data_IF_724966656514
#
_entry.id   IF_724966656514
#
_cell.length_a   1.000
_cell.length_b   1.000
_cell.length_c   1.000
_cell.angle_alpha   90.00
_cell.angle_beta   90.00
_cell.angle_gamma   90.00
#
_symmetry.space_group_name_H-M   'P 1'
#
loop_
_entity.id
_entity.type
_entity.pdbx_description
1 polymer ?
#
# COMPACT_ATOMS: atom_id res chain seq x y z
N UNK A 1 -1.89 9.44 -16.18
CA UNK A 1 -1.34 10.57 -15.36
C UNK A 1 -2.24 11.35 -14.33
N UNK A 2 -3.05 12.01 -15.26
CA UNK A 2 -3.76 13.15 -14.72
C UNK A 2 -4.64 12.57 -13.59
N UNK A 3 -4.98 11.31 -13.41
CA UNK A 3 -5.49 10.51 -11.90
C UNK A 3 -4.80 10.39 -10.93
N UNK A 4 -3.61 9.86 -11.29
CA UNK A 4 -2.62 9.41 -10.02
C UNK A 4 -1.93 11.17 -9.21
N UNK A 5 -2.24 12.40 -10.03
CA UNK A 5 -1.96 13.37 -9.42
C UNK A 5 -3.05 13.29 -8.56
N UNK A 6 -4.58 13.21 -8.68
CA UNK A 6 -5.43 13.51 -7.87
C UNK A 6 -5.54 12.74 -6.25
N UNK A 7 -4.83 11.71 -6.01
CA UNK A 7 -4.98 11.23 -4.86
C UNK A 7 -3.77 12.11 -3.90
N UNK A 8 -2.30 12.40 -4.30
CA UNK A 8 -1.57 13.40 -4.20
C UNK A 8 -2.41 14.43 -3.74
N UNK A 9 -2.64 15.40 -4.28
CA UNK A 9 -3.80 16.35 -4.50
C UNK A 9 -5.06 16.60 -3.08
N UNK A 10 -5.16 15.23 -3.24
CA UNK A 10 -6.06 14.49 -1.70
C UNK A 10 -5.51 14.58 -0.69
N UNK A 11 -4.37 13.95 -0.76
CA UNK A 11 -3.53 13.78 0.40
C UNK A 11 -3.03 15.22 1.48
N UNK A 12 -2.73 16.41 0.16
CA UNK A 12 -2.57 17.61 0.75
C UNK A 12 -3.14 18.44 0.94
N UNK A 13 -4.36 18.09 0.56
CA UNK A 13 -5.90 19.18 0.64
C UNK A 13 -6.27 18.64 2.35
N UNK A 14 -6.39 17.12 2.41
CA UNK A 14 -6.67 16.36 3.73
C UNK A 14 -6.16 17.02 4.75
N UNK A 15 -4.49 17.12 4.69
CA UNK A 15 -3.46 17.36 5.64
C UNK A 15 -3.46 18.89 6.09
N UNK A 16 -4.20 19.81 5.30
CA UNK A 16 -4.12 21.39 5.38
C UNK A 16 -5.36 21.22 6.17
N UNK A 17 -6.76 20.29 5.88
CA UNK A 17 -8.16 20.32 7.00
C UNK A 17 -7.38 20.20 7.79
N UNK A 18 -6.78 18.84 8.20
CA UNK A 18 -6.85 18.45 9.53
C UNK A 18 -6.05 19.43 10.55
N UNK A 19 -5.21 20.30 10.39
CA UNK A 19 -4.54 21.40 11.27
C UNK A 19 -2.87 20.77 10.51
N UNK A 20 -2.47 20.51 9.88
CA UNK A 20 -1.48 20.69 9.19
C UNK A 20 0.14 19.76 8.89
N UNK A 21 1.39 19.74 8.83
CA UNK A 21 1.94 18.84 8.23
C UNK A 21 3.05 18.14 9.72
N UNK A 22 1.84 17.24 10.16
CA UNK A 22 2.92 16.56 11.13
C UNK A 22 3.78 15.47 10.61
N UNK A 23 4.28 14.36 11.69
CA UNK A 23 5.23 13.37 10.99
C UNK A 23 4.27 12.48 9.96
N UNK A 24 3.32 11.72 10.57
CA UNK A 24 2.11 11.25 9.69
C UNK A 24 1.75 11.40 8.65
N UNK A 25 1.65 12.39 8.59
CA UNK A 25 1.03 13.29 7.03
C UNK A 25 2.54 13.40 6.48
N UNK A 26 3.24 14.64 6.78
CA UNK A 26 4.60 14.09 5.66
C UNK A 26 4.76 12.85 5.54
N UNK A 27 4.73 11.60 6.11
CA UNK A 27 4.60 10.08 5.44
C UNK A 27 3.91 9.90 4.57
N UNK A 28 2.50 10.27 4.81
CA UNK A 28 1.16 9.99 3.67
C UNK A 28 1.56 10.84 2.59
N UNK A 29 1.84 11.57 2.31
CA UNK A 29 2.14 12.42 1.44
C UNK A 29 3.62 12.23 0.54
N UNK A 30 4.50 11.78 1.19
CA UNK A 30 5.55 11.22 0.48
C UNK A 30 5.23 9.75 -0.25
N UNK A 31 4.27 8.79 0.57
CA UNK A 31 4.14 7.78 0.25
C UNK A 31 2.86 7.40 -1.08
N UNK A 32 2.03 8.64 -0.77
CA UNK A 32 1.46 9.16 -2.11
C UNK A 32 2.29 9.62 -3.86
N UNK A 33 3.04 10.41 -3.17
CA UNK A 33 3.80 10.87 -3.91
C UNK A 33 4.54 10.33 -5.04
N UNK A 34 5.75 9.28 -4.14
CA UNK A 34 6.11 7.94 -4.40
C UNK A 34 5.15 7.23 -5.05
N UNK A 35 3.78 6.85 -5.31
CA UNK A 35 3.12 6.19 -6.11
C UNK A 35 2.60 6.76 -7.37
N UNK A 36 2.59 7.99 -7.06
CA UNK A 36 2.53 8.70 -8.34
C UNK A 36 3.27 8.56 -9.34
N UNK A 37 4.54 8.60 -9.21
CA UNK A 37 5.71 8.32 -9.45
C UNK A 37 6.35 6.86 -9.93
N UNK A 38 5.68 6.19 -9.45
CA UNK A 38 5.79 4.78 -9.94
C UNK A 38 4.61 4.59 -10.89
N UNK A 39 3.64 5.18 -11.01
CA UNK A 39 2.62 5.28 -11.71
C UNK A 39 3.29 5.59 -13.27
N UNK A 40 3.78 6.96 -13.23
CA UNK A 40 4.64 7.92 -14.21
C UNK A 40 5.62 6.66 -15.33
N UNK A 41 6.83 6.14 -14.18
CA UNK A 41 7.46 5.24 -14.62
C UNK A 41 6.90 3.59 -15.18
N UNK A 42 6.18 3.36 -14.72
CA UNK A 42 5.58 1.92 -15.23
C UNK A 42 4.88 2.18 -16.50
N UNK A 43 4.32 3.35 -16.86
CA UNK A 43 3.57 3.82 -18.37
C UNK A 43 4.87 4.71 -19.03
N UNK A 44 5.71 5.47 -18.77
CA UNK A 44 6.86 5.57 -19.28
C UNK A 44 6.72 5.04 -20.83
N UNK A 45 7.58 3.80 -20.54
CA UNK A 45 8.14 3.28 -21.93
C UNK A 45 8.09 1.47 -21.64
N UNK A 46 7.71 0.96 -22.18
CA UNK A 46 7.87 -0.60 -22.33
C UNK A 46 8.89 -1.12 -21.81
N UNK A 47 10.44 -0.73 -21.37
CA UNK A 47 11.49 -1.19 -20.43
C UNK A 47 11.43 -1.86 -19.33
N UNK A 48 12.63 -2.35 -19.00
CA UNK A 48 12.73 -3.31 -17.93
C UNK A 48 13.26 -2.05 -16.98
N UNK A 49 13.89 -1.07 -17.55
CA UNK A 49 14.50 -0.54 -16.34
C UNK A 49 13.01 0.55 -16.07
N UNK A 50 12.55 0.86 -16.66
CA UNK A 50 11.00 2.19 -16.39
C UNK A 50 10.09 0.99 -15.43
N UNK A 51 10.05 -0.41 -15.64
CA UNK A 51 9.40 -1.52 -14.94
C UNK A 51 10.24 -1.30 -13.14
N UNK A 52 11.55 -1.27 -13.22
CA UNK A 52 12.23 -1.66 -12.18
C UNK A 52 12.42 -0.01 -11.20
N UNK A 53 12.36 0.88 -11.96
CA UNK A 53 12.32 2.28 -11.16
C UNK A 53 10.71 2.90 -11.09
N UNK A 54 9.55 1.99 -11.69
CA UNK A 54 8.45 2.27 -11.20
C UNK A 54 8.25 1.38 -9.82
N UNK A 55 8.34 0.10 -9.87
CA UNK A 55 8.77 -0.81 -8.91
C UNK A 55 8.97 -0.25 -7.85
N UNK A 56 10.42 0.52 -7.52
CA UNK A 56 11.38 1.14 -6.50
C UNK A 56 10.31 2.31 -5.79
N UNK A 57 9.81 2.85 -7.03
CA UNK A 57 9.14 3.81 -6.23
C UNK A 57 7.59 3.31 -5.74
N UNK A 58 7.36 2.71 -5.99
CA UNK A 58 6.16 2.13 -5.38
C UNK A 58 6.84 1.30 -3.59
N UNK A 59 7.36 0.41 -4.24
CA UNK A 59 8.38 0.47 -2.77
C UNK A 59 8.98 1.48 -1.98
N UNK A 60 9.29 2.25 -2.22
CA UNK A 60 9.75 3.27 -1.22
C UNK A 60 8.42 3.67 -0.88
N UNK A 61 6.84 4.55 -1.39
CA UNK A 61 6.10 4.81 -1.24
C UNK A 61 5.26 3.73 -0.05
N UNK A 62 5.19 2.82 -0.07
CA UNK A 62 4.84 1.60 0.75
C UNK A 62 5.68 1.25 2.23
N UNK A 63 6.97 1.69 1.94
CA UNK A 63 8.07 1.66 2.91
C UNK A 63 7.23 3.40 3.93
N UNK A 64 7.07 4.64 3.29
CA UNK A 64 6.58 5.56 3.82
C UNK A 64 5.04 5.55 4.55
N UNK A 65 4.23 4.90 3.87
CA UNK A 65 2.82 4.41 4.93
C UNK A 65 2.87 3.86 5.85
N UNK A 66 3.81 2.85 5.99
CA UNK A 66 3.93 1.98 7.04
C UNK A 66 5.02 2.80 8.07
N UNK A 67 5.58 3.50 7.93
CA UNK A 67 6.23 4.44 8.85
C UNK A 67 5.36 5.29 9.27
N UNK A 68 4.44 6.17 8.40
CA UNK A 68 3.25 6.84 8.69
C UNK A 68 2.52 6.15 9.97
N UNK A 69 1.85 5.18 9.76
CA UNK A 69 1.32 4.10 10.84
C UNK A 69 2.10 3.79 11.99
N UNK A 70 3.09 3.13 11.90
CA UNK A 70 4.30 3.01 12.72
C UNK A 70 4.35 3.84 13.97
N UNK A 71 4.30 5.75 13.36
CA UNK A 71 4.13 6.99 13.87
C UNK A 71 3.45 7.17 15.00
N UNK A 72 1.96 6.98 14.51
CA UNK A 72 0.78 7.09 15.50
C UNK A 72 1.08 6.10 16.36
N UNK A 73 1.74 4.16 15.88
CA UNK A 73 1.26 3.60 16.75
C UNK A 73 1.94 3.51 18.07
N UNK A 74 3.53 4.27 17.85
CA UNK A 74 4.33 4.70 18.64
C UNK A 74 3.84 5.72 19.40
N UNK A 75 3.22 6.50 19.20
CA UNK A 75 3.49 8.05 19.95
C UNK A 75 2.45 7.74 20.78
N UNK A 76 1.36 6.86 19.92
CA UNK A 76 -0.40 7.23 20.96
C UNK A 76 -0.45 5.99 21.81
N UNK A 77 0.22 4.64 21.54
CA UNK A 77 -0.11 3.50 22.11
C UNK A 77 0.82 3.67 23.32
N UNK A 78 0.88 3.41 24.55
CA UNK A 78 2.29 3.16 25.17
C UNK A 78 2.78 1.34 25.86
N UNK A 79 1.84 0.78 25.72
CA UNK A 79 1.43 -0.39 25.52
C UNK A 79 2.15 -1.14 24.04
N UNK A 80 2.06 -0.55 23.23
CA UNK A 80 2.52 -0.76 21.82
C UNK A 80 3.61 -1.20 21.24
N UNK A 81 3.92 -2.88 21.41
CA UNK A 81 5.04 -3.55 20.66
C UNK A 81 5.03 -3.60 19.47
N UNK A 82 6.45 -3.13 18.96
CA UNK A 82 6.57 -2.98 17.42
C UNK A 82 6.45 -3.88 16.67
N UNK A 83 6.44 -5.21 17.30
CA UNK A 83 6.34 -6.57 17.19
C UNK A 83 5.69 -7.20 17.52
N UNK A 84 4.60 -7.15 18.08
CA UNK A 84 3.35 -7.88 18.95
C UNK A 84 3.20 -9.05 18.43
N UNK A 85 2.73 -10.14 19.07
CA UNK A 85 2.48 -12.01 18.68
C UNK A 85 1.43 -11.74 17.08
N UNK A 86 0.49 -10.74 17.75
CA UNK A 86 -0.23 -10.60 16.65
C UNK A 86 0.01 -10.13 15.09
N UNK A 87 0.46 -9.37 15.70
CA UNK A 87 1.19 -8.64 14.29
C UNK A 87 2.20 -9.54 13.38
N UNK A 88 3.21 -10.58 13.98
CA UNK A 88 4.02 -11.80 13.67
C UNK A 88 2.99 -12.51 12.78
N UNK A 89 1.78 -13.04 13.73
CA UNK A 89 1.18 -13.68 12.58
C UNK A 89 0.35 -13.70 11.74
N UNK A 90 -0.59 -12.02 11.83
CA UNK A 90 -1.06 -11.84 10.58
C UNK A 90 0.50 -11.85 9.47
N UNK A 91 0.76 -11.38 9.35
CA UNK A 91 2.46 -11.25 9.03
C UNK A 91 2.82 -12.12 7.97
N UNK A 92 2.69 -13.36 9.29
CA UNK A 92 2.99 -14.86 8.56
C UNK A 92 1.94 -15.28 7.46
N UNK A 93 0.78 -15.15 8.18
CA UNK A 93 -0.54 -15.33 7.08
C UNK A 93 -0.70 -14.67 5.81
N UNK A 94 -0.26 -13.43 5.88
CA UNK A 94 0.21 -13.03 4.65
C UNK A 94 1.04 -13.06 3.53
N UNK A 95 2.23 -13.39 4.26
CA UNK A 95 3.35 -13.98 3.58
C UNK A 95 3.21 -15.46 2.87
N UNK A 96 2.51 -16.38 3.87
CA UNK A 96 1.95 -17.51 2.71
C UNK A 96 0.89 -17.83 1.99
N UNK A 97 0.52 -16.31 1.90
CA UNK A 97 0.01 -15.97 0.17
C UNK A 97 0.63 -15.77 -0.97
N UNK A 98 1.78 -15.41 -0.46
CA UNK A 98 2.80 -15.20 -1.89
C UNK A 98 3.11 -16.42 -3.19
N UNK A 99 3.88 -17.36 -1.82
CA UNK A 99 3.80 -18.99 -2.61
C UNK A 99 2.94 -19.71 -3.39
N UNK A 100 1.92 -19.83 -2.22
CA UNK A 100 0.29 -20.12 -2.81
C UNK A 100 -0.12 -19.52 -4.04
N UNK A 101 0.30 -17.52 -4.15
CA UNK A 101 -0.04 -17.04 -5.38
C UNK A 101 0.63 -17.24 -6.83
N UNK A 102 2.28 -17.85 -6.46
CA UNK A 102 2.99 -18.07 -7.34
C UNK A 102 2.48 -18.91 -8.07
N UNK A 103 2.69 -20.34 -7.16
CA UNK A 103 2.28 -21.18 -7.56
C UNK A 103 0.40 -21.98 -8.72
N UNK A 104 -0.46 -20.94 -7.80
CA UNK A 104 -1.89 -20.91 -8.22
C UNK A 104 -2.07 -20.12 -9.58
N UNK A 105 -1.50 -19.56 -9.84
CA UNK A 105 -1.35 -18.47 -11.66
C UNK A 105 -0.01 -18.60 -12.00
N UNK A 106 0.64 -20.03 -11.87
CA UNK A 106 1.67 -19.99 -12.51
C UNK A 106 2.76 -19.50 -13.17
N UNK A 107 3.05 -18.06 -12.50
CA UNK A 107 3.67 -16.64 -12.63
C UNK A 107 4.97 -17.11 -13.13
N UNK A 108 5.60 -16.81 -14.33
CA UNK A 108 6.90 -16.81 -14.79
C UNK A 108 7.56 -15.11 -14.85
N UNK A 109 8.82 -15.23 -14.37
CA UNK A 109 9.57 -14.29 -14.71
C UNK A 109 10.73 -14.25 -15.66
N UNK A 110 10.58 -13.09 -15.94
CA UNK A 110 12.24 -12.82 -16.54
C UNK A 110 12.26 -11.45 -16.89
N UNK A 111 13.67 -10.97 -16.34
CA UNK A 111 14.76 -12.08 -16.08
C UNK A 111 14.66 -13.18 -14.84
N UNK A 112 14.79 -13.91 -14.68
CA UNK A 112 14.74 -14.82 -13.35
C UNK A 112 14.96 -13.95 -11.62
N UNK A 113 16.33 -12.90 -12.19
CA UNK A 113 16.73 -11.80 -11.22
C UNK A 113 15.29 -11.00 -10.56
N UNK A 114 14.66 -10.94 -11.59
CA UNK A 114 13.30 -9.98 -11.39
C UNK A 114 12.68 -10.19 -10.02
N UNK A 115 12.80 -11.72 -9.60
CA UNK A 115 11.82 -12.17 -8.28
C UNK A 115 12.36 -11.61 -7.68
N UNK A 116 13.61 -11.61 -7.14
CA UNK A 116 13.62 -10.68 -5.70
C UNK A 116 13.18 -9.65 -5.89
N UNK A 117 13.26 -8.80 -6.48
CA UNK A 117 12.49 -7.17 -6.60
C UNK A 117 11.26 -7.75 -6.07
N UNK A 118 10.46 -8.33 -6.79
CA UNK A 118 9.14 -8.65 -6.44
C UNK A 118 8.63 -9.02 -5.10
N UNK A 119 9.65 -9.92 -4.60
CA UNK A 119 9.52 -10.79 -2.83
C UNK A 119 9.49 -9.52 -2.35
N UNK A 120 10.73 -8.77 -2.31
CA UNK A 120 10.92 -7.45 -1.68
C UNK A 120 10.04 -6.92 -1.42
N UNK A 121 9.27 -6.33 -2.77
CA UNK A 121 8.30 -5.58 -3.07
C UNK A 121 6.89 -6.31 -2.12
N UNK A 122 6.71 -7.94 -2.09
CA UNK A 122 5.62 -7.82 -1.61
C UNK A 122 5.67 -8.22 0.22
N UNK A 123 7.16 -8.48 0.67
CA UNK A 123 7.24 -8.41 1.85
C UNK A 123 7.05 -6.73 2.10
N UNK A 124 7.29 -5.85 1.65
CA UNK A 124 6.98 -4.37 2.26
C UNK A 124 5.53 -3.85 2.29
N UNK A 125 4.40 -4.25 1.11
CA UNK A 125 3.26 -4.16 0.97
C UNK A 125 2.50 -5.40 2.71
N UNK A 126 3.14 -6.57 2.66
CA UNK A 126 2.64 -7.09 3.96
C UNK A 126 2.84 -6.73 5.01
N UNK A 127 3.65 -6.15 5.21
CA UNK A 127 4.28 -5.54 6.48
C UNK A 127 3.56 -4.05 6.40
N UNK A 128 3.73 -3.30 5.51
CA UNK A 128 2.16 -2.01 5.58
C UNK A 128 1.33 -2.26 5.58
N UNK A 129 0.76 -3.45 5.17
CA UNK A 129 -0.82 -4.02 5.30
C UNK A 129 -1.08 -4.43 6.72
N UNK A 130 0.54 -5.04 7.63
CA UNK A 130 -0.14 -5.29 9.24
C UNK A 130 -0.06 -3.79 9.89
N UNK A 131 0.60 -3.18 9.38
CA UNK A 131 1.20 -1.96 10.30
C UNK A 131 -0.52 -0.96 9.85
N UNK A 132 -0.96 -1.14 9.17
CA UNK A 132 -2.48 -0.68 8.62
C UNK A 132 -3.54 -1.17 9.69
N UNK A 133 -3.82 -2.69 10.03
CA UNK A 133 -4.64 -3.37 10.12
C UNK A 133 -4.11 -3.41 12.18
N UNK A 134 -3.39 -3.06 12.38
CA UNK A 134 -2.65 -2.86 13.59
C UNK A 134 -3.59 -1.49 14.20
N UNK A 135 -3.11 -0.30 13.14
CA UNK A 135 -3.61 0.97 13.75
C UNK A 135 -5.14 1.00 13.83
N UNK A 136 -5.39 0.82 12.64
CA UNK A 136 -6.90 0.35 12.48
C UNK A 136 -7.59 0.03 14.30
N UNK A 137 -7.24 -1.08 14.57
CA UNK A 137 -7.91 -1.90 15.75
C UNK A 137 -7.21 -1.09 16.93
N UNK A 138 -5.57 -0.49 16.92
CA UNK A 138 -5.80 0.10 18.21
C UNK A 138 -6.71 1.67 18.13
N UNK A 139 -6.64 1.84 16.87
CA UNK A 139 -7.50 3.30 17.08
C UNK A 139 -9.25 3.04 17.32
N UNK A 140 -10.20 1.77 17.44
CA UNK A 140 -10.43 1.14 17.32
C UNK A 140 -11.26 1.02 19.03
N UNK A 141 -10.09 0.13 19.26
CA UNK A 141 -10.00 -0.02 20.83
C UNK A 141 -9.97 0.83 22.12
N UNK A 142 -8.82 1.65 21.73
CA UNK A 142 -8.43 2.77 22.25
C UNK A 142 -9.58 4.50 21.73
N UNK A 143 -10.88 4.09 21.50
CA UNK A 143 -11.78 5.00 21.28
C UNK A 143 -11.91 6.12 20.55
N UNK A 144 -10.68 6.27 19.30
CA UNK A 144 -10.71 7.24 18.97
C UNK A 144 -12.02 8.03 18.12
N UNK A 145 -11.63 9.12 17.97
CA UNK A 145 -12.89 10.35 17.07
C UNK A 145 -12.74 9.42 15.97
N UNK A 146 -13.74 9.37 15.21
CA UNK A 146 -14.04 9.13 13.96
C UNK A 146 -13.34 7.29 13.59
N UNK A 147 -13.21 6.75 14.56
CA UNK A 147 -12.76 5.67 14.92
C UNK A 147 -13.39 4.25 13.61
N UNK A 148 -14.48 4.30 13.32
CA UNK A 148 -15.15 3.26 12.66
C UNK A 148 -14.57 3.97 10.97
N UNK A 149 -14.60 4.99 10.87
CA UNK A 149 -14.64 5.55 9.53
C UNK A 149 -12.46 5.24 9.55
N UNK A 150 -11.87 5.71 10.53
CA UNK A 150 -10.45 4.94 10.35
C UNK A 150 -10.26 3.89 10.16
N UNK A 151 -10.83 3.07 11.18
CA UNK A 151 -10.70 1.75 10.28
C UNK A 151 -11.18 0.84 9.14
N UNK A 152 -12.46 1.53 8.67
CA UNK A 152 -12.54 1.34 7.13
C UNK A 152 -11.38 1.55 6.28
N UNK A 153 -11.05 3.06 6.15
CA UNK A 153 -10.22 3.01 5.18
C UNK A 153 -9.13 2.99 5.59
N UNK A 154 -8.29 2.64 6.42
CA UNK A 154 -7.06 1.53 6.81
C UNK A 154 -7.06 0.24 6.47
N UNK A 155 -8.56 -0.64 6.69
CA UNK A 155 -8.67 -1.87 6.64
C UNK A 155 -8.77 -1.83 5.18
N UNK A 156 -9.47 -1.16 4.76
CA UNK A 156 -10.06 -1.70 2.88
C UNK A 156 -9.13 -1.31 2.35
N UNK A 157 -8.65 0.23 2.73
CA UNK A 157 -7.47 0.83 1.57
C UNK A 157 -6.16 0.16 1.07
N UNK A 158 -5.67 -0.85 2.90
CA UNK A 158 -4.59 -1.73 2.41
C UNK A 158 -5.04 -2.64 1.77
N UNK A 159 -5.87 -3.89 1.63
CA UNK A 159 -6.82 -4.70 1.41
C UNK A 159 -6.86 -4.72 -0.05
N UNK A 160 -7.22 -3.84 -0.15
CA UNK A 160 -7.32 -3.07 -1.67
C UNK A 160 -5.93 -3.04 -2.70
N UNK A 161 -5.22 -2.72 -1.85
CA UNK A 161 -3.63 -2.41 -2.21
C UNK A 161 -2.96 -3.47 -2.57
N UNK A 162 -3.22 -4.77 -2.13
CA UNK A 162 -3.12 -6.02 -1.79
C UNK A 162 -3.33 -6.48 -2.93
N UNK A 163 -4.56 -5.94 -2.88
CA UNK A 163 -5.63 -6.93 -4.04
C UNK A 163 -5.09 -6.35 -5.73
N UNK A 164 -5.01 -5.15 -5.67
CA UNK A 164 -4.16 -4.22 -6.80
C UNK A 164 -2.83 -5.15 -7.22
N UNK A 165 -1.99 -5.20 -6.32
CA UNK A 165 -0.95 -5.76 -6.61
C UNK A 165 -0.85 -7.28 -6.99
N UNK A 166 -1.13 -7.69 -6.25
CA UNK A 166 -1.55 -9.34 -6.46
C UNK A 166 -1.88 -9.56 -7.77
N UNK A 167 -3.14 -8.69 -8.36
CA UNK A 167 -4.00 -8.65 -9.69
C UNK A 167 -2.81 -8.06 -10.93
N UNK A 168 -2.03 -7.19 -10.10
CA UNK A 168 -0.85 -6.67 -11.56
C UNK A 168 0.24 -7.56 -11.66
N UNK A 169 0.71 -8.44 -10.60
CA UNK A 169 1.55 -9.64 -10.50
C UNK A 169 0.89 -10.38 -11.69
N UNK A 170 -0.57 -11.05 -11.19
CA UNK A 170 -1.05 -11.51 -12.31
C UNK A 170 -1.13 -11.06 -13.54
N UNK A 171 -1.36 -10.09 -13.94
CA UNK A 171 -1.32 -9.65 -15.34
C UNK A 171 -0.33 -9.33 -15.73
N UNK A 172 0.94 -8.85 -15.32
CA UNK A 172 2.33 -9.10 -15.38
C UNK A 172 2.78 -10.77 -15.97
N UNK A 173 2.90 -11.06 -15.20
CA UNK A 173 3.36 -12.77 -14.76
C UNK A 173 2.87 -14.06 -15.08
N UNK A 174 1.49 -13.87 -14.71
CA UNK A 174 0.42 -15.11 -15.16
C UNK A 174 0.17 -15.44 -16.09
N UNK A 175 1.02 -14.70 -17.60
CA UNK A 175 1.07 -15.69 -18.88
C UNK A 175 -0.45 -15.99 -19.62
N UNK A 176 -1.39 -15.67 -19.37
CA UNK A 176 -3.30 -15.40 -19.52
C UNK A 176 -3.00 -14.16 -20.36
N UNK A 177 -3.50 -14.54 -21.68
CA UNK A 177 -3.91 -13.20 -22.90
C UNK A 177 -5.50 -13.01 -22.25
N UNK A 178 -5.72 -11.70 -23.02
CA UNK A 178 -7.37 -11.01 -22.81
C UNK A 178 -7.62 -10.80 -21.64
N UNK A 179 -6.62 -10.26 -20.44
CA UNK A 179 -6.46 -9.82 -19.10
C UNK A 179 -7.60 -8.40 -19.31
N UNK A 180 -8.46 -8.46 -20.12
CA UNK A 180 -8.87 -6.45 -19.94
C UNK A 180 -9.56 -6.39 -18.99
N UNK A 181 -10.78 -6.94 -18.15
CA UNK A 181 -11.42 -7.29 -16.88
C UNK A 181 -10.33 -6.94 -15.42
N UNK A 182 -9.28 -7.69 -15.78
CA UNK A 182 -8.16 -7.68 -14.16
C UNK A 182 -7.74 -6.35 -14.51
N UNK A 183 -7.50 -5.64 -15.92
CA UNK A 183 -6.53 -4.22 -15.68
C UNK A 183 -7.60 -3.59 -15.04
N UNK A 184 -8.97 -3.55 -15.56
CA UNK A 184 -9.59 -2.46 -15.16
C UNK A 184 -10.06 -2.90 -13.52
N UNK A 185 -10.23 -4.01 -12.93
CA UNK A 185 -10.06 -4.03 -11.33
C UNK A 185 -9.15 -3.64 -10.74
N UNK A 186 -7.49 -4.10 -11.26
CA UNK A 186 -6.65 -3.78 -10.94
C UNK A 186 -6.63 -2.56 -10.74
N UNK A 187 -6.88 -1.42 -11.54
CA UNK A 187 -7.22 -0.46 -11.58
C UNK A 187 -7.90 0.81 -10.48
N UNK A 188 -8.93 -0.18 -10.57
CA UNK A 188 -10.25 0.17 -9.43
C UNK A 188 -9.79 0.11 -8.21
N UNK A 189 -9.03 -0.79 -7.60
CA UNK A 189 -9.04 -1.53 -6.77
C UNK A 189 -7.56 -0.30 -5.84
N UNK A 190 -6.23 -0.42 -7.33
CA UNK A 190 -5.61 0.47 -6.68
C UNK A 190 -5.95 2.24 -6.13
N UNK A 191 -6.36 3.00 -7.09
CA UNK A 191 -7.72 4.20 -7.12
C UNK A 191 -8.26 4.24 -5.84
N UNK A 192 -8.69 3.17 -5.27
CA UNK A 192 -9.49 3.03 -4.03
C UNK A 192 -8.34 2.83 -2.83
N UNK A 193 -7.49 2.00 -3.24
CA UNK A 193 -6.80 2.00 -2.33
C UNK A 193 -6.04 3.24 -1.75
N UNK A 194 -5.58 4.26 -2.85
CA UNK A 194 -4.64 5.26 -2.82
C UNK A 194 -5.48 6.50 -1.90
N UNK A 195 -6.72 6.75 -2.44
CA UNK A 195 -7.97 7.54 -1.68
C UNK A 195 -8.04 7.19 -0.41
N UNK A 196 -8.60 6.15 -0.24
CA UNK A 196 -8.20 5.71 1.23
C UNK A 196 -7.83 6.11 2.40
N UNK A 197 -6.64 5.55 1.68
CA UNK A 197 -5.21 5.73 2.55
C UNK A 197 -5.68 7.23 2.72
N UNK A 198 -5.81 7.88 1.71
CA UNK A 198 -5.58 9.73 1.55
C UNK A 198 -6.01 10.09 2.51
N UNK A 199 -7.01 9.76 2.51
CA UNK A 199 -8.87 9.60 3.66
C UNK A 199 -8.31 10.21 4.68
N UNK A 200 -7.55 8.86 5.24
CA UNK A 200 -7.18 9.05 6.47
C UNK A 200 -6.31 10.32 7.34
N UNK A 201 -5.89 11.24 6.39
CA UNK A 201 -5.18 11.95 7.23
C UNK A 201 -6.27 13.17 6.96
N UNK A 202 -7.62 13.01 6.84
CA UNK A 202 -8.66 14.07 7.70
C UNK A 202 -9.32 13.52 9.09
N UNK A 203 -8.44 12.27 9.67
CA UNK A 203 -8.71 11.69 11.15
C UNK A 203 -7.63 11.46 11.64
N UNK A 204 -6.19 11.81 11.50
CA UNK A 204 -5.04 11.23 11.72
C UNK A 204 -4.21 12.22 11.47
N UNK A 205 -3.37 13.17 12.76
CA UNK A 205 -2.47 13.97 12.60
C UNK A 205 -1.31 13.81 13.40
#
# INVERSE_FOLDING_TARGET
MICAGAFVLMAISAAQINGGFTKYTVFMIFGAFFGFLGDYFLHAKGSLKYFITGLSSFLIGHIMYAAAFSVILLRDFLNYSFFGSQEILLYAVILVGIPVALRKFKMKFKPKALIIAILLYAVVIAFMSVKAFTLALYCFSFGYEFRVFIMIFLILGSLCFLISDLTLAIILFGGKKGLYNLKIFNIVMYFAAQMMLASTLLFLS
#
